data_IF_414960300069
#
_entry.id   IF_414960300069
#
_cell.length_a   1.000
_cell.length_b   1.000
_cell.length_c   1.000
_cell.angle_alpha   90.00
_cell.angle_beta   90.00
_cell.angle_gamma   90.00
#
_symmetry.space_group_name_H-M   'P 1'
#
loop_
_entity.id
_entity.type
_entity.pdbx_description
1 polymer ?
#
# COMPACT_ATOMS: atom_id res chain seq x y z
N UNK A 1 -0.98 1.82 -11.86
CA UNK A 1 0.36 2.05 -11.73
C UNK A 1 0.87 0.68 -12.36
N UNK A 2 0.85 -0.58 -11.48
CA UNK A 2 0.77 -1.72 -11.85
C UNK A 2 1.00 -2.33 -12.85
N UNK A 3 0.01 -2.23 -13.79
CA UNK A 3 -0.18 -2.29 -15.10
C UNK A 3 0.60 -1.38 -15.92
N UNK A 4 0.46 -0.49 -15.51
CA UNK A 4 1.84 0.38 -16.93
C UNK A 4 3.08 0.16 -16.53
N UNK A 5 3.75 -0.15 -15.26
CA UNK A 5 5.23 -0.65 -15.26
C UNK A 5 5.50 -1.74 -15.91
N UNK A 6 4.36 -2.57 -15.98
CA UNK A 6 4.40 -3.76 -16.39
C UNK A 6 4.69 -3.82 -18.03
N UNK A 7 3.84 -2.89 -18.47
CA UNK A 7 3.88 -2.96 -20.15
C UNK A 7 5.19 -2.25 -20.35
N UNK A 8 5.87 -1.08 -19.52
CA UNK A 8 7.21 -0.46 -19.97
C UNK A 8 8.25 -1.48 -20.05
N UNK A 9 8.47 -2.11 -19.15
CA UNK A 9 9.37 -3.45 -18.56
C UNK A 9 9.30 -4.24 -19.19
N UNK A 10 7.99 -4.77 -19.86
CA UNK A 10 7.92 -5.73 -20.90
C UNK A 10 8.51 -5.26 -22.50
N UNK A 11 8.94 -4.02 -22.14
CA UNK A 11 8.87 -2.78 -23.82
C UNK A 11 10.24 -3.00 -23.43
N UNK A 12 10.60 -2.64 -22.52
CA UNK A 12 12.12 -1.80 -22.40
C UNK A 12 12.90 -2.84 -21.73
N UNK A 13 12.35 -3.31 -21.07
CA UNK A 13 13.65 -4.46 -20.21
C UNK A 13 13.39 -3.29 -18.40
N UNK A 14 13.24 -4.75 -17.53
CA UNK A 14 12.99 -4.05 -16.23
C UNK A 14 14.39 -3.66 -15.60
N UNK A 15 15.59 -4.21 -16.56
CA UNK A 15 17.04 -3.74 -15.80
C UNK A 15 17.46 -2.14 -16.78
N UNK A 16 16.97 -1.97 -17.14
CA UNK A 16 17.38 -0.59 -18.53
C UNK A 16 16.72 0.52 -17.12
N UNK A 17 15.67 0.23 -16.09
CA UNK A 17 14.99 0.99 -15.41
C UNK A 17 15.67 0.59 -13.54
N UNK A 18 16.74 -0.06 -14.10
CA UNK A 18 17.37 -0.46 -12.74
C UNK A 18 16.65 -0.84 -11.48
N UNK A 19 15.46 -1.67 -12.18
CA UNK A 19 14.26 -2.49 -11.42
C UNK A 19 13.48 -1.49 -10.43
N UNK A 20 13.57 -0.11 -11.08
CA UNK A 20 12.38 1.02 -10.50
C UNK A 20 11.23 1.05 -11.67
N UNK A 21 10.13 1.54 -10.95
CA UNK A 21 8.68 1.48 -11.45
C UNK A 21 8.75 2.34 -12.50
N UNK A 22 9.19 2.35 -13.56
CA UNK A 22 9.07 3.46 -15.25
C UNK A 22 7.72 3.34 -15.56
N UNK A 23 6.99 5.16 -15.27
CA UNK A 23 5.80 5.38 -15.23
C UNK A 23 5.67 5.84 -16.64
N UNK A 24 6.76 6.27 -17.35
CA UNK A 24 6.63 6.83 -18.69
C UNK A 24 6.72 6.12 -19.69
N UNK A 25 5.56 5.72 -20.76
CA UNK A 25 5.95 5.02 -22.16
C UNK A 25 7.30 5.43 -23.08
N UNK A 26 7.72 4.59 -23.82
CA UNK A 26 8.73 5.13 -24.71
C UNK A 26 8.86 5.92 -25.65
N UNK A 27 7.15 6.44 -26.23
CA UNK A 27 7.47 7.76 -27.32
C UNK A 27 8.00 8.81 -26.75
N UNK A 28 8.35 9.32 -27.85
CA UNK A 28 8.90 10.90 -28.03
C UNK A 28 8.03 11.99 -27.50
N UNK A 29 6.90 11.80 -27.44
CA UNK A 29 6.00 13.34 -27.06
C UNK A 29 5.25 12.60 -25.40
N UNK A 30 5.62 11.22 -24.83
CA UNK A 30 5.76 11.14 -23.36
C UNK A 30 6.82 11.62 -22.74
N UNK A 31 7.76 12.15 -22.83
CA UNK A 31 9.09 12.54 -22.46
C UNK A 31 8.53 13.32 -21.63
N UNK A 32 9.26 13.89 -20.09
CA UNK A 32 9.10 15.51 -19.47
C UNK A 32 7.04 15.32 -19.08
N UNK A 33 6.69 14.52 -19.36
CA UNK A 33 5.01 14.96 -19.00
C UNK A 33 4.59 13.91 -18.35
N UNK A 34 4.06 14.25 -17.15
CA UNK A 34 3.30 13.58 -15.52
C UNK A 34 2.58 14.52 -15.09
N UNK A 35 1.07 14.11 -14.94
CA UNK A 35 0.65 14.94 -14.56
C UNK A 35 1.11 14.26 -12.85
N UNK A 36 2.13 14.12 -12.22
CA UNK A 36 2.76 13.58 -10.95
C UNK A 36 4.06 13.37 -11.28
N UNK A 37 4.55 14.50 -11.05
CA UNK A 37 6.17 14.23 -11.35
C UNK A 37 7.06 13.78 -9.98
N UNK A 38 7.86 12.64 -9.97
CA UNK A 38 8.08 12.31 -9.26
C UNK A 38 9.88 12.28 -9.11
N UNK A 39 10.37 11.31 -9.86
CA UNK A 39 12.14 11.09 -9.83
C UNK A 39 11.61 11.13 -11.48
N UNK A 40 12.50 12.01 -12.30
CA UNK A 40 13.10 12.74 -13.65
C UNK A 40 14.09 12.33 -13.79
N UNK A 41 14.18 11.45 -14.81
CA UNK A 41 16.06 10.77 -15.53
C UNK A 41 16.11 12.70 -16.60
N UNK A 42 17.41 12.25 -17.22
CA UNK A 42 17.87 13.32 -18.15
C UNK A 42 16.89 13.27 -19.69
N UNK A 43 16.32 11.67 -19.75
CA UNK A 43 15.61 11.59 -20.81
C UNK A 43 14.24 11.97 -20.89
N UNK A 44 13.97 12.75 -19.60
CA UNK A 44 12.41 12.95 -19.58
C UNK A 44 11.54 11.42 -18.56
N UNK A 45 12.63 10.27 -18.28
CA UNK A 45 11.33 9.43 -17.99
C UNK A 45 11.49 9.33 -16.11
N UNK A 46 9.43 9.14 -15.73
CA UNK A 46 9.43 9.57 -14.55
C UNK A 46 8.83 7.84 -13.95
N UNK A 47 10.23 7.92 -12.72
CA UNK A 47 9.61 6.61 -11.81
C UNK A 47 9.32 6.99 -10.98
N UNK A 48 8.55 5.53 -10.41
CA UNK A 48 7.84 6.01 -8.88
C UNK A 48 8.50 5.20 -7.87
N UNK A 49 9.14 6.37 -7.00
CA UNK A 49 10.27 6.41 -5.81
C UNK A 49 9.50 6.35 -4.73
N UNK A 50 8.35 6.15 -4.31
CA UNK A 50 7.68 6.48 -3.26
C UNK A 50 7.44 5.08 -2.39
N UNK A 51 7.96 3.91 -2.82
CA UNK A 51 8.00 2.43 -2.03
C UNK A 51 8.94 1.58 -2.70
N UNK A 52 9.87 0.95 -1.64
CA UNK A 52 10.83 0.04 -2.68
C UNK A 52 10.00 -1.00 -3.49
N UNK A 53 10.95 -1.35 -4.77
CA UNK A 53 10.21 -1.81 -5.97
C UNK A 53 9.45 -3.18 -5.65
N UNK A 54 10.16 -4.28 -4.78
CA UNK A 54 9.61 -5.59 -4.85
C UNK A 54 8.08 -5.71 -5.56
N UNK A 55 7.13 -4.95 -4.80
CA UNK A 55 5.35 -4.83 -5.18
C UNK A 55 5.35 -4.99 -6.76
N UNK A 56 6.25 -4.51 -7.19
CA UNK A 56 6.24 -4.59 -8.86
C UNK A 56 6.91 -5.48 -9.56
N UNK A 57 8.13 -6.10 -9.23
CA UNK A 57 8.91 -6.54 -9.52
C UNK A 57 8.00 -7.79 -9.50
N UNK A 58 7.78 -7.97 -8.22
CA UNK A 58 6.76 -9.62 -8.35
C UNK A 58 5.53 -9.73 -9.02
N UNK A 59 4.72 -8.29 -9.23
CA UNK A 59 3.53 -8.46 -10.02
C UNK A 59 4.00 -8.30 -11.74
N UNK A 60 5.60 -8.16 -11.77
CA UNK A 60 6.08 -8.07 -13.31
C UNK A 60 6.02 -9.88 -13.47
N UNK A 61 6.77 -10.22 -12.55
CA UNK A 61 7.10 -11.96 -12.56
C UNK A 61 6.05 -12.75 -12.92
N UNK A 62 4.76 -12.56 -12.06
CA UNK A 62 3.54 -13.04 -12.32
C UNK A 62 2.92 -12.85 -13.57
N UNK A 63 3.13 -11.66 -13.90
CA UNK A 63 2.42 -11.10 -15.35
C UNK A 63 2.67 -11.61 -16.33
N UNK A 64 4.23 -11.87 -16.48
CA UNK A 64 5.32 -12.86 -17.04
C UNK A 64 5.02 -14.55 -17.16
N UNK A 65 4.86 -15.01 -16.27
CA UNK A 65 4.79 -16.56 -15.98
C UNK A 65 3.18 -16.92 -16.69
N UNK A 66 2.23 -15.48 -16.58
CA UNK A 66 1.07 -16.01 -17.26
C UNK A 66 0.69 -15.61 -18.51
N UNK A 67 1.71 -14.59 -18.68
CA UNK A 67 1.71 -14.23 -20.10
C UNK A 67 0.87 -12.68 -20.44
N UNK A 68 0.00 -12.54 -19.04
CA UNK A 68 -1.09 -11.77 -18.97
C UNK A 68 -0.50 -10.31 -18.17
N UNK A 69 -0.98 -9.13 -18.90
CA UNK A 69 -0.67 -7.83 -17.80
C UNK A 69 -2.50 -7.32 -17.90
N UNK A 70 -3.00 -8.11 -17.23
CA UNK A 70 -4.65 -7.80 -16.72
C UNK A 70 -5.00 -7.43 -15.61
N UNK A 71 -6.30 -6.40 -15.38
CA UNK A 71 -6.44 -6.44 -14.40
C UNK A 71 -7.13 -7.15 -13.21
N UNK A 72 -7.60 -8.66 -14.66
CA UNK A 72 -8.24 -9.75 -13.56
C UNK A 72 -6.81 -10.21 -13.12
N UNK A 73 -5.87 -10.71 -13.41
CA UNK A 73 -4.90 -11.34 -12.88
C UNK A 73 -3.85 -10.84 -11.47
N UNK A 74 -4.20 -9.47 -11.95
CA UNK A 74 -3.88 -9.02 -10.41
C UNK A 74 -4.69 -9.27 -9.30
N UNK A 75 -5.99 -9.49 -9.62
CA UNK A 75 -6.95 -9.28 -8.51
C UNK A 75 -7.28 -10.69 -8.14
N UNK A 76 -6.72 -12.45 -9.37
CA UNK A 76 -6.55 -13.29 -9.04
C UNK A 76 -5.27 -13.54 -7.67
N UNK A 77 -4.30 -12.63 -8.15
CA UNK A 77 -3.00 -12.48 -7.39
C UNK A 77 -2.99 -12.23 -6.50
N UNK A 78 -4.15 -10.84 -5.63
CA UNK A 78 -4.43 -10.19 -4.61
C UNK A 78 -5.17 -11.46 -3.77
N UNK A 79 -6.13 -11.88 -4.51
CA UNK A 79 -6.98 -13.18 -3.50
C UNK A 79 -5.87 -14.39 -2.98
N UNK A 80 -5.03 -15.02 -3.82
CA UNK A 80 -4.21 -15.85 -3.32
C UNK A 80 -3.44 -15.12 -2.41
N UNK A 81 -2.74 -13.78 -2.34
CA UNK A 81 -1.54 -13.22 -1.24
C UNK A 81 -3.01 -13.35 0.06
N UNK A 82 -4.33 -12.92 -0.24
CA UNK A 82 -5.36 -13.10 0.96
C UNK A 82 -5.25 -14.12 1.79
N UNK A 83 -5.44 -15.32 1.10
CA UNK A 83 -6.04 -16.51 1.58
C UNK A 83 -4.10 -17.15 2.10
N UNK A 84 -2.87 -16.88 1.37
CA UNK A 84 -1.86 -16.95 2.43
C UNK A 84 -1.87 -16.42 3.55
N UNK A 85 -2.23 -15.07 3.61
CA UNK A 85 -2.41 -14.16 4.85
C UNK A 85 -3.30 -14.67 5.84
N UNK A 86 -4.54 -15.42 5.65
CA UNK A 86 -5.44 -15.51 6.37
C UNK A 86 -4.90 -16.95 6.95
N UNK A 87 -4.15 -17.91 6.08
CA UNK A 87 -3.59 -18.80 6.15
C UNK A 87 -2.06 -19.15 7.49
N UNK A 88 -1.51 -17.75 7.40
CA UNK A 88 -0.60 -17.57 8.15
C UNK A 88 -0.91 -17.08 9.51
N UNK A 89 -2.05 -16.26 9.46
CA UNK A 89 -2.45 -15.55 10.65
C UNK A 89 -2.84 -16.78 11.41
N UNK A 90 -4.22 -17.36 10.52
CA UNK A 90 -5.19 -18.74 11.29
C UNK A 90 -3.56 -19.41 12.49
N UNK A 91 -3.01 -20.10 11.62
CA UNK A 91 -1.99 -20.91 12.15
C UNK A 91 -0.84 -19.82 13.65
N UNK A 92 -0.44 -18.64 13.36
CA UNK A 92 -0.56 -17.90 14.29
C UNK A 92 -0.56 -18.14 15.77
N UNK A 93 -2.53 -17.61 15.13
CA UNK A 93 -3.43 -17.33 16.20
C UNK A 93 -3.14 -18.93 17.30
N UNK A 94 -3.51 -20.15 16.32
CA UNK A 94 -3.69 -21.32 16.73
C UNK A 94 -2.39 -21.96 17.82
N UNK A 95 -1.37 -21.49 17.01
CA UNK A 95 0.01 -21.84 18.03
C UNK A 95 -0.14 -20.78 19.15
N UNK A 96 -0.42 -19.76 19.28
CA UNK A 96 -0.71 -19.27 20.27
C UNK A 96 -1.57 -19.53 21.96
N UNK A 97 -2.52 -20.17 21.09
CA UNK A 97 -3.87 -20.51 22.03
C UNK A 97 -4.47 -21.92 22.11
N UNK A 98 -3.79 -22.76 20.63
CA UNK A 98 -4.48 -24.18 20.83
C UNK A 98 -6.00 -24.05 20.69
N UNK A 99 -6.48 -23.68 19.81
CA UNK A 99 -7.93 -23.80 19.57
C UNK A 99 -8.47 -23.09 18.31
N UNK A 100 -8.92 -24.23 17.13
CA UNK A 100 -9.01 -23.79 16.16
C UNK A 100 -10.33 -22.69 15.76
N UNK A 101 -11.17 -22.89 16.60
CA UNK A 101 -12.32 -22.32 16.37
C UNK A 101 -12.22 -20.52 16.29
N UNK A 102 -11.32 -20.41 17.64
CA UNK A 102 -10.63 -19.10 17.85
C UNK A 102 -9.86 -18.23 16.65
N UNK A 103 -9.04 -19.30 16.38
CA UNK A 103 -7.97 -19.12 14.95
C UNK A 103 -9.12 -18.73 13.68
N UNK A 104 -10.36 -19.50 13.29
CA UNK A 104 -10.48 -19.07 12.44
C UNK A 104 -11.43 -17.90 12.58
N UNK A 105 -11.98 -17.45 13.97
CA UNK A 105 -12.68 -16.49 14.05
C UNK A 105 -11.41 -14.70 13.56
N UNK A 106 -10.25 -15.11 14.32
CA UNK A 106 -9.23 -13.72 13.39
C UNK A 106 -9.48 -13.80 11.82
N UNK A 107 -9.36 -15.15 11.35
CA UNK A 107 -9.18 -15.39 9.77
C UNK A 107 -10.70 -14.47 9.22
N UNK A 108 -11.65 -15.04 10.06
CA UNK A 108 -12.75 -14.56 9.74
C UNK A 108 -13.48 -13.24 9.39
N UNK A 109 -12.81 -12.53 10.83
CA UNK A 109 -12.50 -11.20 10.83
C UNK A 109 -11.79 -10.60 9.38
N UNK A 110 -10.72 -11.02 9.48
CA UNK A 110 -9.96 -10.61 8.46
C UNK A 110 -10.23 -10.87 7.17
N UNK A 111 -10.97 -11.27 6.79
CA UNK A 111 -11.46 -11.93 5.12
C UNK A 111 -12.83 -10.96 4.94
N UNK A 112 -13.43 -11.03 6.11
CA UNK A 112 -14.72 -10.30 6.27
C UNK A 112 -14.88 -8.47 6.67
N UNK A 113 -13.65 -8.32 6.70
CA UNK A 113 -13.98 -6.74 7.01
C UNK A 113 -13.77 -5.94 5.59
N UNK A 114 -14.71 -4.64 5.56
CA UNK A 114 -14.46 -3.79 4.27
C UNK A 114 -13.38 -3.33 4.07
N UNK A 115 -12.17 -3.17 5.46
CA UNK A 115 -11.01 -3.08 4.85
C UNK A 115 -10.12 -3.68 3.99
N UNK A 116 -10.44 -5.21 4.55
CA UNK A 116 -9.44 -6.33 3.60
C UNK A 116 -10.29 -6.58 2.46
N UNK A 117 -11.06 -6.38 2.02
CA UNK A 117 -12.15 -6.59 0.81
C UNK A 117 -11.72 -5.16 0.04
N UNK A 118 -11.76 -4.01 0.72
CA UNK A 118 -11.46 -3.00 -0.01
C UNK A 118 -9.59 -3.34 -0.81
N UNK A 119 -8.58 -3.98 0.20
CA UNK A 119 -7.41 -3.79 -0.05
C UNK A 119 -6.98 -4.54 -1.05
N UNK A 120 -7.95 -5.84 -1.05
CA UNK A 120 -7.75 -7.03 -2.12
C UNK A 120 -8.43 -6.71 -3.40
N UNK A 121 -9.09 -6.00 -3.18
CA UNK A 121 -9.72 -5.72 -4.64
C UNK A 121 -9.16 -4.89 -5.41
N UNK A 122 -8.80 -3.40 -4.73
CA UNK A 122 -8.25 -2.56 -5.49
C UNK A 122 -6.48 -2.47 -5.59
N UNK A 123 -6.29 -3.00 -4.97
CA UNK A 123 -4.66 -3.31 -4.41
C UNK A 123 -3.94 -4.64 -4.37
N UNK A 124 -2.68 -4.49 -4.80
CA UNK A 124 -1.48 -5.80 -4.60
C UNK A 124 -1.24 -5.70 -3.29
N UNK A 125 -1.90 -6.25 -1.81
CA UNK A 125 -0.71 -6.04 -0.74
C UNK A 125 -0.18 -7.31 -0.06
N UNK A 126 1.13 -7.36 -0.70
CA UNK A 126 2.39 -8.33 -0.51
C UNK A 126 3.00 -7.79 0.69
N UNK A 127 2.86 -6.38 0.98
CA UNK A 127 3.26 -6.48 2.56
C UNK A 127 2.36 -7.28 3.78
N UNK A 128 1.44 -7.22 3.37
CA UNK A 128 0.47 -7.98 5.06
C UNK A 128 0.99 -9.54 4.87
N UNK A 129 1.04 -9.75 3.94
CA UNK A 129 1.31 -11.31 3.38
C UNK A 129 2.63 -11.26 4.66
N UNK A 130 4.00 -11.12 3.68
CA UNK A 130 5.35 -10.72 4.14
C UNK A 130 5.12 -10.46 5.54
N UNK A 131 4.07 -9.46 6.38
CA UNK A 131 4.11 -9.36 7.52
C UNK A 131 3.13 -10.72 8.49
N UNK A 132 2.95 -10.80 7.64
CA UNK A 132 1.66 -12.23 8.68
C UNK A 132 2.35 -13.20 8.33
N UNK A 133 3.45 -13.63 7.59
CA UNK A 133 4.69 -14.53 7.31
C UNK A 133 5.43 -14.69 8.40
N UNK A 134 5.84 -13.38 8.71
CA UNK A 134 7.45 -13.22 9.65
C UNK A 134 6.57 -12.96 10.63
N UNK A 135 5.75 -13.18 10.99
CA UNK A 135 5.08 -13.29 12.53
C UNK A 135 4.54 -14.51 13.24
N UNK A 136 4.49 -15.37 11.60
CA UNK A 136 4.49 -16.85 11.95
C UNK A 136 5.59 -17.56 12.31
N UNK A 137 6.43 -17.17 11.61
CA UNK A 137 8.08 -18.32 11.82
C UNK A 137 8.69 -17.35 12.92
N UNK A 138 8.02 -15.82 13.32
CA UNK A 138 8.37 -15.01 14.62
C UNK A 138 7.97 -16.05 16.07
N UNK A 139 6.83 -16.34 15.83
CA UNK A 139 6.11 -17.25 16.90
C UNK A 139 6.66 -18.40 16.99
N UNK A 140 6.90 -19.44 15.59
CA UNK A 140 7.31 -21.04 15.87
C UNK A 140 8.79 -20.76 16.27
N UNK A 141 9.84 -19.69 15.94
CA UNK A 141 11.22 -19.53 16.59
C UNK A 141 11.29 -19.40 18.15
N UNK A 142 10.11 -18.31 18.37
CA UNK A 142 10.10 -17.96 20.05
C UNK A 142 9.55 -19.53 20.75
N UNK A 143 9.11 -20.23 20.42
CA UNK A 143 8.16 -21.56 21.03
C UNK A 143 9.54 -23.08 20.98
N UNK A 144 10.16 -23.07 20.19
CA UNK A 144 10.66 -24.02 19.60
C UNK A 144 12.14 -23.60 19.38
N UNK A 145 12.83 -22.54 19.53
CA UNK A 145 14.17 -22.22 19.58
C UNK A 145 15.31 -22.61 18.25
N UNK A 146 14.13 -22.91 17.39
CA UNK A 146 14.69 -23.21 16.12
C UNK A 146 15.62 -22.37 15.28
N UNK A 147 16.56 -22.16 15.10
CA UNK A 147 17.02 -21.40 14.22
C UNK A 147 17.35 -21.10 13.48
N UNK A 148 16.60 -21.76 12.14
CA UNK A 148 16.04 -21.66 10.54
C UNK A 148 14.86 -20.82 10.85
N UNK A 149 13.72 -21.35 11.60
CA UNK A 149 12.68 -20.41 11.43
C UNK A 149 13.18 -18.61 12.00
N UNK A 150 13.95 -18.60 13.06
CA UNK A 150 14.43 -17.24 13.09
C UNK A 150 15.79 -16.50 11.70
N UNK A 151 16.23 -16.92 11.04
CA UNK A 151 17.02 -16.84 9.49
C UNK A 151 15.86 -16.99 8.94
N UNK A 152 14.73 -17.62 8.51
CA UNK A 152 13.44 -17.00 7.46
C UNK A 152 12.65 -16.28 8.24
N UNK A 153 12.13 -15.82 9.45
CA UNK A 153 11.97 -14.55 10.34
C UNK A 153 12.76 -13.08 9.57
N UNK A 154 14.00 -13.36 9.54
CA UNK A 154 15.07 -12.07 9.19
C UNK A 154 14.74 -12.13 7.46
N UNK A 155 15.02 -13.10 6.82
CA UNK A 155 14.77 -13.48 5.06
C UNK A 155 13.57 -12.49 4.49
N UNK A 156 12.21 -12.86 5.14
CA UNK A 156 10.77 -12.73 5.08
C UNK A 156 10.53 -11.19 5.40
N UNK A 157 11.61 -10.43 6.35
CA UNK A 157 11.07 -9.30 7.17
C UNK A 157 12.50 -7.77 5.89
N UNK A 158 12.99 -9.00 5.52
CA UNK A 158 14.16 -7.88 4.61
C UNK A 158 13.58 -7.96 2.96
N UNK A 159 12.53 -9.09 2.81
CA UNK A 159 11.76 -8.71 1.65
C UNK A 159 10.44 -8.14 1.74
N UNK A 160 10.35 -7.55 2.79
CA UNK A 160 9.10 -6.65 3.46
C UNK A 160 9.98 -5.30 3.39
N UNK A 161 10.66 -5.39 4.14
CA UNK A 161 11.75 -3.69 4.34
C UNK A 161 11.92 -3.33 2.49
N UNK A 162 11.99 -4.12 1.79
CA UNK A 162 12.44 -3.81 0.32
C UNK A 162 10.63 -3.71 -0.38
N UNK A 163 9.45 -4.33 0.29
CA UNK A 163 8.30 -3.61 -0.71
C UNK A 163 7.68 -2.41 -0.11
N UNK A 164 7.85 -1.97 1.63
CA UNK A 164 7.00 -1.12 2.01
C UNK A 164 7.70 -0.35 3.28
N UNK A 165 7.47 0.84 3.26
CA UNK A 165 8.51 1.04 4.50
C UNK A 165 7.84 0.61 5.92
N UNK A 166 6.69 0.22 6.40
CA UNK A 166 6.35 -0.39 7.02
C UNK A 166 7.08 -1.58 7.58
N UNK A 167 7.38 -1.79 6.20
CA UNK A 167 8.67 -3.46 6.66
C UNK A 167 10.23 -2.85 7.38
N UNK A 168 10.67 -1.87 6.79
CA UNK A 168 11.48 -1.03 7.72
C UNK A 168 11.25 -0.72 9.19
N UNK A 169 9.89 -0.08 9.65
CA UNK A 169 9.77 -0.03 11.22
C UNK A 169 9.38 -1.43 11.79
N UNK A 170 9.07 -2.48 10.81
CA UNK A 170 8.93 -3.71 11.37
C UNK A 170 10.49 -4.48 11.70
N UNK A 171 11.27 -4.79 10.79
CA UNK A 171 12.53 -5.17 10.98
C UNK A 171 13.45 -4.48 12.06
N UNK A 172 13.19 -3.12 12.29
CA UNK A 172 14.05 -2.19 13.31
C UNK A 172 13.47 -2.82 14.64
N UNK A 173 11.85 -2.68 14.74
CA UNK A 173 11.70 -3.83 16.14
C UNK A 173 12.01 -4.90 16.65
N UNK A 174 12.20 -5.61 15.26
CA UNK A 174 12.93 -6.93 15.10
C UNK A 174 14.31 -7.40 15.78
N UNK A 175 14.38 -6.32 14.97
CA UNK A 175 15.97 -7.00 15.49
C UNK A 175 16.66 -6.45 17.20
N UNK A 176 15.52 -4.80 17.46
CA UNK A 176 15.75 -4.76 19.08
C UNK A 176 14.98 -5.83 19.94
N UNK A 177 14.21 -6.35 19.39
CA UNK A 177 13.59 -7.45 20.17
C UNK A 177 14.38 -8.63 20.10
N UNK A 178 15.37 -9.21 18.77
CA UNK A 178 16.06 -10.16 18.83
C UNK A 178 17.20 -10.12 19.71
N UNK A 179 17.68 -8.44 19.67
CA UNK A 179 18.91 -8.32 20.80
C UNK A 179 18.38 -8.61 22.06
N UNK A 180 17.12 -7.66 22.35
CA UNK A 180 16.90 -8.07 23.88
C UNK A 180 16.18 -9.59 24.42
N UNK A 181 16.36 -10.67 23.59
CA UNK A 181 16.60 -12.44 23.59
C UNK A 181 17.77 -12.38 23.72
N UNK A 182 18.94 -12.43 23.46
CA UNK A 182 20.23 -12.44 23.71
C UNK A 182 20.59 -12.93 25.17
N UNK A 183 19.87 -12.00 25.81
CA UNK A 183 20.13 -12.20 27.64
C UNK A 183 19.72 -13.09 27.77
N UNK A 184 19.07 -14.21 26.87
CA UNK A 184 18.55 -15.81 27.45
C UNK A 184 19.50 -16.48 26.41
N UNK A 185 19.39 -16.38 25.41
CA UNK A 185 19.87 -17.42 24.27
C UNK A 185 20.95 -16.79 23.46
N UNK A 186 22.14 -17.01 23.73
CA UNK A 186 23.62 -16.25 22.68
C UNK A 186 23.29 -16.79 21.15
N UNK A 187 22.35 -17.36 20.34
CA UNK A 187 21.93 -17.70 19.17
C UNK A 187 21.05 -16.22 18.30
N UNK A 188 20.37 -15.46 19.39
CA UNK A 188 19.80 -14.47 19.08
C UNK A 188 20.28 -13.53 18.33
N UNK A 189 21.98 -12.76 18.74
CA UNK A 189 22.87 -12.24 18.40
C UNK A 189 23.15 -11.67 17.68
N UNK A 190 23.36 -12.90 17.08
CA UNK A 190 24.03 -12.89 15.24
C UNK A 190 22.26 -12.91 14.66
N UNK A 191 21.17 -13.28 14.66
CA UNK A 191 20.10 -12.83 14.22
C UNK A 191 19.90 -11.54 14.35
N UNK A 192 20.28 -10.72 15.69
CA UNK A 192 19.79 -9.19 15.40
C UNK A 192 20.97 -8.67 14.50
N UNK A 193 21.85 -9.02 14.63
CA UNK A 193 22.84 -7.85 13.87
C UNK A 193 22.69 -8.07 12.25
N UNK A 194 22.37 -9.61 12.22
CA UNK A 194 21.94 -9.66 10.68
C UNK A 194 21.00 -8.64 10.03
N UNK A 195 19.54 -9.04 11.08
CA UNK A 195 18.71 -8.21 10.68
C UNK A 195 18.79 -6.74 10.48
N UNK A 196 20.16 -6.45 11.43
CA UNK A 196 20.30 -4.57 11.78
C UNK A 196 20.82 -4.53 10.41
N UNK A 197 22.17 -5.09 9.88
CA UNK A 197 22.81 -4.45 9.11
C UNK A 197 22.34 -4.68 7.59
N UNK A 198 21.56 -6.26 7.48
CA UNK A 198 21.40 -6.48 5.92
C UNK A 198 19.31 -4.75 5.82
N UNK A 199 19.20 -4.87 6.69
CA UNK A 199 17.90 -3.67 6.93
C UNK A 199 18.63 -2.21 6.26
N UNK A 200 19.76 -2.42 6.45
CA UNK A 200 20.66 -0.83 6.48
C UNK A 200 21.45 -1.22 4.94
N UNK A 201 21.87 -1.85 4.22
CA UNK A 201 22.44 -2.69 3.19
C UNK A 201 21.12 -2.27 1.85
N UNK A 202 20.28 -2.87 3.06
CA UNK A 202 18.56 -2.93 1.39
C UNK A 202 18.24 -1.57 1.68
N UNK A 203 18.15 -0.84 2.23
CA UNK A 203 17.98 0.97 2.31
C UNK A 203 19.03 1.25 1.53
N UNK A 204 20.40 1.51 1.62
CA UNK A 204 21.44 1.85 0.90
C UNK A 204 20.89 1.61 -0.30
N UNK A 205 21.15 -0.33 -0.96
CA UNK A 205 20.61 -0.53 -2.20
C UNK A 205 19.56 0.10 -2.54
N UNK A 206 18.25 0.74 -2.09
CA UNK A 206 17.38 1.48 -2.75
C UNK A 206 17.40 3.00 -3.05
N UNK A 207 18.48 3.43 -1.97
CA UNK A 207 19.02 4.55 -2.31
C UNK A 207 19.64 4.52 -3.28
N UNK A 208 20.59 3.70 -3.80
CA UNK A 208 21.74 3.59 -4.56
C UNK A 208 21.19 3.62 -6.13
N UNK A 209 20.01 3.03 -5.94
CA UNK A 209 19.23 2.66 -7.54
C UNK A 209 18.16 3.69 -7.71
N UNK A 210 17.78 4.49 -6.66
CA UNK A 210 16.95 5.81 -7.18
C UNK A 210 18.15 6.69 -7.80
N UNK A 211 19.62 7.15 -6.65
CA UNK A 211 20.19 8.13 -7.00
C UNK A 211 20.67 7.80 -8.32
N UNK A 212 21.11 6.49 -8.97
CA UNK A 212 21.65 6.06 -10.27
C UNK A 212 20.52 6.58 -11.51
N UNK A 213 19.65 6.75 -11.58
CA UNK A 213 18.54 6.97 -12.50
C UNK A 213 18.11 8.68 -12.07
N UNK A 214 18.52 9.06 -11.28
CA UNK A 214 18.33 10.89 -10.77
C UNK A 214 19.24 11.89 -11.97
N UNK A 215 18.83 12.31 -12.42
CA UNK A 215 19.25 13.62 -13.17
C UNK A 215 20.83 14.30 -12.30
N UNK A 216 20.86 14.45 -11.23
CA UNK A 216 21.43 15.02 -10.66
C UNK A 216 20.84 14.54 -8.66
N UNK A 217 22.44 14.65 -7.89
CA UNK A 217 22.16 14.39 -6.42
C UNK A 217 21.22 15.12 -6.07
N UNK A 218 20.83 16.81 -6.84
CA UNK A 218 19.83 17.76 -6.22
C UNK A 218 18.59 16.85 -6.33
N UNK A 219 18.60 16.59 -7.73
CA UNK A 219 17.37 16.18 -8.05
C UNK A 219 16.65 14.70 -7.09
N UNK A 220 17.69 13.96 -7.16
CA UNK A 220 17.49 12.87 -5.90
C UNK A 220 17.08 13.53 -4.72
N UNK A 221 17.70 13.77 -4.27
CA UNK A 221 17.20 14.58 -2.26
C UNK A 221 16.38 15.91 -2.99
N UNK A 222 15.88 16.36 -3.16
CA UNK A 222 14.79 16.82 -3.67
C UNK A 222 13.32 16.15 -3.77
N UNK A 223 13.54 14.87 -5.13
CA UNK A 223 12.10 14.05 -5.14
C UNK A 223 11.88 13.10 -3.83
N UNK A 224 13.17 12.96 -3.07
CA UNK A 224 13.02 11.97 -1.82
C UNK A 224 12.54 12.53 -0.31
N UNK A 225 12.55 14.29 -0.24
CA UNK A 225 12.38 15.39 0.68
C UNK A 225 10.57 15.67 0.01
N UNK A 226 10.61 16.26 -1.13
CA UNK A 226 9.28 16.32 -1.09
C UNK A 226 8.03 15.24 -0.51
N UNK A 227 8.46 14.01 -1.09
CA UNK A 227 7.64 12.62 -0.51
C UNK A 227 7.65 12.22 0.65
N UNK A 228 8.76 12.38 1.25
CA UNK A 228 8.30 12.40 3.12
C UNK A 228 8.00 13.55 3.57
N UNK A 229 7.74 14.84 2.97
CA UNK A 229 7.21 16.28 3.34
C UNK A 229 5.93 15.87 3.35
N UNK A 230 5.37 15.35 1.66
CA UNK A 230 3.98 14.93 1.39
C UNK A 230 2.95 13.97 2.70
N UNK A 231 3.93 13.07 2.43
CA UNK A 231 3.04 11.96 3.72
C UNK A 231 3.05 12.45 5.11
N UNK A 232 4.46 12.69 5.67
CA UNK A 232 3.94 13.12 6.86
C UNK A 232 2.69 14.27 7.35
N UNK A 233 2.58 15.60 6.22
CA UNK A 233 1.40 16.40 6.39
C UNK A 233 1.68 18.02 7.19
N UNK A 234 3.10 17.90 7.65
CA UNK A 234 3.51 18.81 8.33
C UNK A 234 4.23 20.09 7.14
N UNK A 235 3.70 19.97 5.88
CA UNK A 235 4.15 21.10 4.74
C UNK A 235 3.14 20.42 4.00
N UNK A 236 2.29 20.43 4.01
CA UNK A 236 1.24 19.75 2.63
C UNK A 236 0.42 20.87 1.97
N UNK A 237 0.60 22.01 2.88
CA UNK A 237 -0.01 23.52 2.45
C UNK A 237 0.87 24.09 1.37
N UNK A 238 2.10 23.65 1.04
CA UNK A 238 2.72 23.65 0.06
C UNK A 238 3.22 22.73 -0.93
N UNK A 239 3.24 21.49 -0.67
CA UNK A 239 4.06 20.11 -1.49
C UNK A 239 2.36 19.19 -1.60
N UNK A 240 1.21 19.10 -0.65
CA UNK A 240 0.52 18.36 -1.23
C UNK A 240 -0.64 19.01 -2.19
N UNK A 241 -1.47 17.72 -2.96
CA UNK A 241 -2.11 18.27 -4.45
C UNK A 241 -3.38 19.32 -3.88
N UNK A 242 -3.57 18.66 -2.44
CA UNK A 242 -5.18 18.88 -1.42
C UNK A 242 -5.02 20.40 -0.85
N UNK A 243 -3.98 20.90 -0.43
CA UNK A 243 -3.68 21.80 0.49
C UNK A 243 -3.72 21.35 1.83
N UNK A 244 -3.44 20.08 2.11
CA UNK A 244 -3.77 19.89 3.41
C UNK A 244 -2.73 19.68 4.79
N UNK A 245 -2.63 20.03 5.34
CA UNK A 245 -1.74 19.94 6.76
C UNK A 245 -2.12 19.28 8.02
N UNK A 246 -1.21 19.19 8.74
CA UNK A 246 -1.63 18.83 9.56
C UNK A 246 -2.34 19.58 10.87
N UNK A 247 -2.38 20.99 10.96
CA UNK A 247 -2.63 22.60 11.07
C UNK A 247 -4.19 22.46 10.77
N UNK A 248 -4.64 21.45 9.65
CA UNK A 248 -6.11 21.69 8.93
C UNK A 248 -7.02 20.44 9.51
N UNK A 249 -8.02 21.22 9.55
CA UNK A 249 -8.80 20.16 10.44
C UNK A 249 -9.96 19.18 9.51
N UNK A 250 -9.71 19.32 8.79
CA UNK A 250 -9.88 19.01 7.20
C UNK A 250 -9.41 17.47 7.01
N UNK A 251 -8.03 17.66 7.43
CA UNK A 251 -7.16 16.23 7.40
C UNK A 251 -7.33 15.42 8.37
N UNK A 252 -7.87 16.12 9.72
CA UNK A 252 -7.99 15.30 10.61
C UNK A 252 -9.28 14.38 10.91
N UNK A 253 -10.16 15.42 9.86
CA UNK A 253 -11.75 14.60 10.02
C UNK A 253 -11.51 13.41 8.74
N UNK A 254 -10.70 14.02 7.88
CA UNK A 254 -10.51 11.92 6.89
C UNK A 254 -10.00 11.22 7.54
N UNK A 255 -8.96 11.56 8.76
CA UNK A 255 -8.14 10.59 9.42
C UNK A 255 -9.23 9.68 10.45
N UNK A 256 -10.22 10.73 10.82
CA UNK A 256 -11.10 10.11 11.62
C UNK A 256 -11.99 8.94 10.85
N UNK A 257 -12.49 9.60 9.68
CA UNK A 257 -13.23 8.81 9.13
C UNK A 257 -12.52 7.54 8.05
N UNK A 258 -11.49 8.22 7.91
CA UNK A 258 -10.61 6.53 6.92
C UNK A 258 -10.38 5.40 8.36
N UNK A 259 -10.23 6.11 9.82
CA UNK A 259 -10.07 5.07 10.78
C UNK A 259 -11.48 4.32 11.08
N UNK A 260 -12.16 5.08 11.26
CA UNK A 260 -14.08 4.95 11.35
C UNK A 260 -14.18 3.57 10.53
N UNK A 261 -14.31 3.80 9.25
CA UNK A 261 -14.05 3.51 7.97
C UNK A 261 -13.59 1.71 8.42
N UNK A 262 -12.30 1.70 8.51
CA UNK A 262 -11.56 0.58 9.20
C UNK A 262 -12.03 -0.26 10.00
N UNK A 263 -12.31 0.32 11.48
CA UNK A 263 -13.00 0.05 12.53
C UNK A 263 -14.27 -0.36 12.80
N UNK A 264 -15.06 0.40 12.12
CA UNK A 264 -16.74 -0.23 12.22
C UNK A 264 -17.54 -1.01 11.27
N UNK A 265 -17.68 -1.48 11.58
CA UNK A 265 -18.51 -2.04 13.37
C UNK A 265 -17.27 -2.85 14.13
N UNK A 266 -16.90 -3.70 13.46
CA UNK A 266 -16.39 -5.03 14.05
C UNK A 266 -14.54 -4.57 14.80
N UNK A 267 -14.51 -3.80 14.20
CA UNK A 267 -13.55 -3.50 15.03
C UNK A 267 -13.18 -2.96 16.23
N UNK A 268 -14.00 -1.97 16.60
CA UNK A 268 -13.84 -1.42 17.58
C UNK A 268 -14.84 -2.24 18.75
N UNK A 269 -15.36 -2.89 18.78
CA UNK A 269 -15.92 -4.63 19.15
C UNK A 269 -14.88 -4.89 19.75
N UNK A 270 -13.96 -5.57 18.75
CA UNK A 270 -12.32 -6.27 19.05
C UNK A 270 -11.72 -5.08 19.86
N UNK A 271 -11.86 -4.07 19.44
CA UNK A 271 -10.96 -3.19 20.51
C UNK A 271 -11.10 -3.13 21.99
N UNK A 272 -12.89 -2.85 22.62
CA UNK A 272 -13.14 -2.91 23.58
C UNK A 272 -12.70 -4.51 24.56
N UNK A 273 -13.05 -5.73 23.53
CA UNK A 273 -12.70 -6.84 24.07
C UNK A 273 -11.13 -7.25 24.28
N UNK A 274 -10.52 -6.40 23.70
CA UNK A 274 -8.97 -6.20 23.97
C UNK A 274 -8.89 -5.85 24.88
N UNK A 275 -9.41 -4.70 25.01
CA UNK A 275 -8.75 -3.55 26.28
C UNK A 275 -8.89 -4.17 27.34
N UNK A 276 -10.39 -5.10 27.30
CA UNK A 276 -11.04 -5.69 28.75
C UNK A 276 -9.97 -6.87 29.28
N UNK A 277 -9.50 -7.50 28.01
CA UNK A 277 -8.36 -8.58 28.29
C UNK A 277 -6.79 -8.36 28.18
N UNK A 278 -6.26 -7.22 28.17
CA UNK A 278 -5.22 -7.06 27.55
C UNK A 278 -4.48 -7.58 28.70
N UNK A 279 -4.37 -7.73 30.17
CA UNK A 279 -3.30 -8.32 31.03
C UNK A 279 -3.88 -9.92 30.16
N UNK A 280 -4.54 -10.88 30.41
CA UNK A 280 -4.22 -12.00 29.63
C UNK A 280 -3.73 -12.00 28.80
N UNK A 281 -4.08 -11.44 27.86
CA UNK A 281 -3.67 -11.53 26.33
C UNK A 281 -1.99 -11.29 25.96
N UNK A 282 -1.86 -9.91 26.85
CA UNK A 282 -0.15 -9.94 26.84
C UNK A 282 0.87 -11.31 27.89
N UNK A 283 0.00 -12.15 28.72
CA UNK A 283 0.29 -13.20 29.29
C UNK A 283 0.87 -14.39 27.85
N UNK A 284 0.03 -14.20 27.06
CA UNK A 284 -0.34 -15.49 25.86
C UNK A 284 0.69 -15.43 24.59
N UNK A 285 0.38 -13.74 24.38
CA UNK A 285 0.90 -13.11 22.76
C UNK A 285 2.56 -13.12 23.74
N UNK A 286 2.82 -12.57 25.08
CA UNK A 286 4.30 -12.27 25.18
C UNK A 286 4.06 -10.65 24.97
N UNK A 287 5.47 -9.71 25.51
CA UNK A 287 5.37 -8.48 25.31
C UNK A 287 5.87 -8.19 23.83
N UNK A 288 6.67 -8.86 23.65
CA UNK A 288 7.84 -8.69 22.23
C UNK A 288 6.41 -9.00 21.30
N UNK A 289 5.68 -10.25 21.07
CA UNK A 289 4.94 -10.34 19.78
C UNK A 289 3.62 -9.14 19.59
N UNK A 290 3.31 -8.20 20.80
CA UNK A 290 2.62 -7.35 20.67
C UNK A 290 2.85 -6.50 20.39
N UNK A 291 4.67 -6.00 21.07
CA UNK A 291 5.46 -4.76 19.98
C UNK A 291 5.68 -4.87 18.56
N UNK A 292 6.12 -6.09 18.19
CA UNK A 292 5.63 -6.56 16.77
C UNK A 292 4.37 -6.34 15.83
N UNK A 293 3.43 -6.41 16.59
CA UNK A 293 2.33 -6.18 16.00
C UNK A 293 1.93 -4.61 16.01
N UNK A 294 2.01 -4.19 17.08
CA UNK A 294 1.51 -2.65 16.93
C UNK A 294 2.37 -1.80 16.85
N UNK A 295 3.88 -1.98 16.94
CA UNK A 295 4.84 -0.60 17.04
C UNK A 295 5.18 -0.19 15.64
N UNK A 296 5.41 -0.79 14.42
CA UNK A 296 5.25 -0.90 13.48
C UNK A 296 4.52 -0.10 12.41
N UNK A 297 3.05 -0.25 12.67
CA UNK A 297 2.07 0.72 12.59
C UNK A 297 1.79 1.57 12.96
N UNK A 298 1.91 1.96 14.45
CA UNK A 298 2.00 3.06 15.53
C UNK A 298 3.09 3.94 14.44
N UNK A 299 4.23 3.42 14.35
CA UNK A 299 5.53 4.75 13.77
C UNK A 299 4.98 4.89 12.78
N UNK A 300 4.53 3.97 11.79
CA UNK A 300 4.24 4.39 9.96
C UNK A 300 2.77 4.94 10.46
N UNK A 301 1.85 4.57 10.68
CA UNK A 301 0.76 5.95 11.52
C UNK A 301 1.22 7.60 11.56
N UNK A 302 1.96 7.45 12.41
CA UNK A 302 2.34 8.79 12.64
C UNK A 302 3.32 9.34 12.41
N UNK A 303 4.30 9.23 11.24
CA UNK A 303 5.41 9.37 10.55
C UNK A 303 4.75 9.62 9.43
N UNK A 304 3.72 9.23 8.66
CA UNK A 304 3.05 9.43 7.24
C UNK A 304 1.41 9.62 7.73
N UNK A 305 1.44 10.02 8.82
CA UNK A 305 -0.23 10.73 8.89
C UNK A 305 -0.84 11.29 8.34
N UNK A 306 -0.38 12.42 7.12
CA UNK A 306 -1.18 12.92 5.91
C UNK A 306 -1.55 11.04 5.08
N UNK A 307 -0.67 10.43 4.60
CA UNK A 307 -0.40 9.18 4.29
C UNK A 307 -2.10 8.58 4.32
N UNK A 308 -1.96 8.04 5.61
CA UNK A 308 -3.49 7.41 6.69
C UNK A 308 -4.39 8.22 6.38
N UNK A 309 -4.39 9.66 6.31
CA UNK A 309 -5.20 10.11 6.48
C UNK A 309 -6.12 10.50 5.15
N UNK A 310 -5.23 10.70 4.33
CA UNK A 310 -5.89 10.68 3.03
C UNK A 310 -6.13 9.95 2.05
N UNK A 311 -5.49 8.52 2.23
CA UNK A 311 -5.55 7.25 1.62
C UNK A 311 -5.83 6.08 2.36
N UNK A 312 -7.03 5.68 2.06
CA UNK A 312 -8.04 4.61 3.02
C UNK A 312 -6.96 3.57 3.12
N UNK A 313 -6.21 3.27 1.74
CA UNK A 313 -5.46 1.90 1.38
C UNK A 313 -4.49 1.51 2.99
N UNK A 314 -3.60 2.34 3.36
CA UNK A 314 -2.43 2.37 4.39
C UNK A 314 -3.37 2.29 5.46
N UNK A 315 -4.35 3.46 5.96
CA UNK A 315 -5.12 3.04 7.36
C UNK A 315 -5.50 1.31 7.78
N UNK A 316 -6.14 1.05 6.16
CA UNK A 316 -6.66 -0.29 5.86
C UNK A 316 -5.61 -1.62 6.69
N UNK A 317 -4.71 -1.42 6.67
CA UNK A 317 -3.71 -1.98 7.53
C UNK A 317 -3.74 -2.74 8.72
N UNK A 318 -4.09 -2.06 9.05
CA UNK A 318 -4.60 -2.09 10.83
C UNK A 318 -5.50 -3.27 11.09
N UNK A 319 -6.35 -3.54 10.13
CA UNK A 319 -6.78 -4.69 10.18
C UNK A 319 -6.31 -6.08 10.38
N UNK A 320 -5.40 -6.42 9.87
CA UNK A 320 -4.51 -7.34 10.29
C UNK A 320 -4.12 -7.50 12.09
N UNK A 321 -4.01 -6.46 12.62
CA UNK A 321 -3.62 -6.73 14.07
C UNK A 321 -4.49 -6.47 14.56
N UNK A 322 -5.66 -6.18 14.24
CA UNK A 322 -6.99 -6.16 14.96
C UNK A 322 -7.68 -7.10 14.90
N UNK A 323 -7.58 -8.36 13.71
CA UNK A 323 -7.68 -9.37 13.47
C UNK A 323 -7.20 -10.38 13.98
N UNK A 324 -5.94 -10.02 13.96
CA UNK A 324 -4.72 -10.99 14.82
C UNK A 324 -5.54 -11.52 16.61
N UNK A 325 -5.37 -10.34 16.79
CA UNK A 325 -5.85 -10.14 18.00
C UNK A 325 -7.25 -10.53 18.57
N UNK A 326 -8.53 -10.14 17.75
CA UNK A 326 -9.93 -10.40 18.30
C UNK A 326 -10.00 -12.35 18.39
N UNK A 327 -9.33 -13.01 17.56
CA UNK A 327 -9.16 -14.91 17.95
C UNK A 327 -8.83 -14.49 19.68
N UNK A 328 -7.19 -14.17 19.61
CA UNK A 328 -7.23 -14.44 21.26
C UNK A 328 -7.42 -13.48 22.33
N UNK A 329 -8.18 -12.68 21.98
CA UNK A 329 -9.28 -12.01 22.89
C UNK A 329 -10.83 -12.30 23.18
N UNK A 330 -11.26 -13.00 22.09
CA UNK A 330 -12.68 -13.83 22.54
C UNK A 330 -11.88 -15.27 22.88
N UNK A 331 -11.18 -15.74 22.21
CA UNK A 331 -10.77 -16.98 23.49
C UNK A 331 -10.63 -16.68 25.01
N UNK A 332 -9.69 -15.62 25.22
CA UNK A 332 -9.56 -15.53 26.98
C UNK A 332 -11.37 -14.98 27.65
N UNK A 333 -12.28 -14.23 26.33
CA UNK A 333 -13.38 -13.93 27.35
C UNK A 333 -14.07 -15.43 27.28
N UNK A 334 -13.67 -16.32 26.61
CA UNK A 334 -14.53 -17.39 26.57
C UNK A 334 -14.15 -18.19 27.59
N UNK A 335 -12.93 -18.80 28.10
CA UNK A 335 -12.66 -18.99 28.97
C UNK A 335 -12.74 -18.60 30.66
N UNK A 336 -12.87 -17.06 30.52
CA UNK A 336 -12.72 -16.89 32.03
C UNK A 336 -14.71 -16.76 32.16
N UNK A 337 -14.66 -17.48 33.00
CA UNK A 337 -16.20 -17.79 33.38
C UNK A 337 -17.40 -16.64 32.87
N UNK A 338 -16.87 -15.79 32.24
CA UNK A 338 -18.11 -14.61 32.10
C UNK A 338 -19.30 -15.35 31.18
N UNK A 339 -20.51 -15.19 31.44
CA UNK A 339 -22.24 -15.42 31.66
C UNK A 339 -22.25 -15.06 29.85
N UNK A 340 -22.57 -17.06 30.10
CA UNK A 340 -23.18 -17.16 28.27
C UNK A 340 -23.90 -16.62 27.29
N UNK A 341 -23.98 -15.63 28.08
CA UNK A 341 -25.43 -14.42 27.62
C UNK A 341 -24.40 -13.56 26.47
N UNK A 342 -22.98 -13.33 27.12
CA UNK A 342 -22.21 -12.30 26.93
C UNK A 342 -22.09 -12.77 25.50
N UNK A 343 -21.53 -14.02 25.84
CA UNK A 343 -20.93 -15.08 24.14
C UNK A 343 -21.88 -14.80 23.19
N UNK A 344 -22.88 -15.27 23.82
CA UNK A 344 -24.19 -15.48 22.72
C UNK A 344 -24.28 -13.75 21.99
N UNK A 345 -24.45 -12.90 22.50
CA UNK A 345 -24.48 -11.14 22.00
C UNK A 345 -23.17 -11.17 21.35
N UNK A 346 -21.67 -11.57 21.73
CA UNK A 346 -20.87 -10.86 20.97
C UNK A 346 -21.03 -11.79 19.76
N UNK A 347 -21.37 -12.79 19.59
CA UNK A 347 -21.28 -14.13 18.57
C UNK A 347 -22.38 -13.16 17.44
N UNK A 348 -23.62 -12.96 17.66
CA UNK A 348 -24.40 -11.91 17.09
C UNK A 348 -24.06 -11.17 16.55
N UNK A 349 -23.31 -9.59 17.76
CA UNK A 349 -23.27 -8.33 17.05
C UNK A 349 -21.86 -9.22 15.91
N UNK A 350 -20.71 -10.49 16.08
CA UNK A 350 -20.18 -10.81 14.87
C UNK A 350 -20.75 -10.85 13.88
N UNK A 351 -21.54 -11.74 14.05
CA UNK A 351 -22.30 -11.87 12.68
C UNK A 351 -23.03 -11.10 11.88
N UNK A 352 -23.66 -10.52 12.57
CA UNK A 352 -24.35 -8.97 12.00
C UNK A 352 -23.33 -7.78 11.60
N UNK A 353 -22.25 -7.78 12.19
CA UNK A 353 -21.37 -7.35 11.58
C UNK A 353 -20.23 -7.24 10.58
N UNK A 354 -20.37 -8.48 9.96
CA UNK A 354 -19.96 -8.69 8.38
C UNK A 354 -20.76 -8.67 7.78
N UNK A 355 -22.23 -9.05 7.98
CA UNK A 355 -22.93 -9.10 6.54
C UNK A 355 -23.37 -6.82 6.84
N UNK A 356 -23.05 -6.38 7.50
CA UNK A 356 -22.82 -4.67 7.73
C UNK A 356 -21.45 -4.42 7.21
N UNK A 357 -20.31 -4.93 6.78
CA UNK A 357 -18.89 -4.87 6.38
C UNK A 357 -19.36 -5.16 4.81
N UNK A 358 -20.08 -5.86 4.65
CA UNK A 358 -20.15 -6.56 3.20
C UNK A 358 -21.04 -5.52 2.53
N UNK A 359 -22.09 -4.86 3.13
CA UNK A 359 -23.46 -4.29 2.77
C UNK A 359 -22.50 -2.95 2.81
N UNK A 360 -21.58 -2.13 3.95
CA UNK A 360 -20.75 -1.04 3.19
C UNK A 360 -19.60 -0.83 2.30
N UNK A 361 -18.80 -2.24 2.18
CA UNK A 361 -18.38 -2.15 0.90
C UNK A 361 -18.89 -2.39 -0.14
N UNK A 362 -20.28 -3.01 -0.75
CA UNK A 362 -21.23 -3.00 -1.86
C UNK A 362 -21.66 -1.55 -1.98
N UNK A 363 -21.78 -1.11 -1.12
CA UNK A 363 -22.24 0.88 -1.54
C UNK A 363 -21.21 1.56 -1.70
N UNK A 364 -19.88 1.16 -1.51
CA UNK A 364 -18.53 2.58 -1.43
C UNK A 364 -18.30 1.97 -3.32
N UNK A 365 -18.39 0.69 -3.15
CA UNK A 365 -18.07 0.53 -4.76
C UNK A 365 -19.21 0.77 -5.65
N UNK A 366 -20.21 0.45 -5.35
CA UNK A 366 -21.28 1.36 -6.47
C UNK A 366 -21.35 3.16 -6.57
N UNK A 367 -20.97 3.78 -5.17
CA UNK A 367 -20.66 5.21 -5.34
C UNK A 367 -19.46 5.39 -6.38
N UNK A 368 -18.46 4.30 -6.16
CA UNK A 368 -17.34 4.28 -6.95
C UNK A 368 -17.11 4.45 -8.11
N UNK A 369 -17.79 3.33 -8.75
CA UNK A 369 -18.67 3.58 -10.14
C UNK A 369 -19.10 4.74 -10.90
N UNK A 370 -20.24 5.26 -10.00
CA UNK A 370 -20.60 6.26 -10.85
C UNK A 370 -19.59 7.48 -10.42
N UNK A 371 -18.58 7.79 -9.49
CA UNK A 371 -17.64 8.79 -9.74
C UNK A 371 -16.85 8.45 -11.01
N UNK A 372 -16.54 7.73 -11.83
CA UNK A 372 -15.46 7.44 -12.49
C UNK A 372 -16.27 7.39 -14.20
N UNK A 373 -17.15 8.72 -14.68
CA UNK A 373 -17.30 8.57 -16.58
C UNK A 373 -16.38 7.32 -16.77
N UNK A 374 -16.67 6.69 -17.04
CA UNK A 374 -15.85 5.47 -17.80
C UNK A 374 -16.29 5.48 -19.25
N UNK A 375 -16.95 5.92 -19.27
CA UNK A 375 -17.83 5.91 -21.28
C UNK A 375 -16.65 7.03 -21.83
N UNK A 376 -17.05 8.37 -21.10
CA UNK A 376 -16.00 9.17 -21.61
C UNK A 376 -14.37 9.36 -21.32
N UNK A 377 -13.89 8.64 -20.65
CA UNK A 377 -12.46 7.81 -20.31
C UNK A 377 -12.35 7.42 -21.69
N UNK A 378 -13.19 6.24 -22.16
CA UNK A 378 -12.96 5.62 -23.35
C UNK A 378 -13.11 6.04 -24.39
N UNK A 379 -13.51 6.81 -24.64
CA UNK A 379 -14.51 8.38 -25.69
C UNK A 379 -12.88 8.63 -25.94
N UNK A 380 -11.85 9.53 -24.69
CA UNK A 380 -11.24 10.00 -24.56
C UNK A 380 -9.86 9.24 -25.40
N UNK A 381 -9.81 7.71 -24.49
CA UNK A 381 -8.72 6.96 -24.57
C UNK A 381 -8.57 6.51 -26.18
N UNK A 382 -9.72 6.83 -26.35
CA UNK A 382 -9.93 6.13 -27.90
C UNK A 382 -9.83 7.19 -29.24
N UNK A 383 -10.27 8.37 -29.04
CA UNK A 383 -9.79 9.55 -29.23
C UNK A 383 -7.93 9.69 -29.83
N UNK A 384 -7.42 9.56 -28.15
CA UNK A 384 -6.15 10.16 -28.27
C UNK A 384 -5.02 9.06 -29.26
N UNK A 385 -5.87 7.62 -29.18
CA UNK A 385 -5.46 6.33 -30.06
C UNK A 385 -5.21 6.99 -31.63
N UNK A 386 -6.17 7.51 -31.79
CA UNK A 386 -6.82 7.74 -33.19
C UNK A 386 -6.04 8.70 -33.93
N UNK A 387 -6.19 10.08 -33.05
CA UNK A 387 -6.19 11.19 -33.56
C UNK A 387 -4.41 12.20 -33.35
N UNK A 388 -3.59 11.30 -32.16
CA UNK A 388 -2.67 11.59 -31.85
C UNK A 388 -1.78 11.00 -31.82
N UNK A 389 -0.23 11.88 -32.76
CA UNK A 389 1.02 11.19 -33.34
C UNK A 389 1.81 10.75 -31.92
N UNK A 390 2.92 9.78 -31.76
CA UNK A 390 3.46 9.23 -31.13
C UNK A 390 4.60 10.25 -30.22
N UNK A 391 4.83 10.99 -31.13
CA UNK A 391 5.77 12.48 -31.16
C UNK A 391 5.07 13.69 -30.33
N UNK A 392 3.82 13.79 -30.40
CA UNK A 392 3.20 14.97 -29.52
C UNK A 392 2.88 15.03 -28.57
N UNK A 393 3.48 15.71 -27.51
CA UNK A 393 3.43 15.47 -26.10
C UNK A 393 1.34 15.99 -25.59
N UNK A 394 0.82 15.12 -24.76
CA UNK A 394 -1.13 15.56 -24.41
C UNK A 394 -1.35 16.27 -23.51
N UNK A 395 -1.47 17.15 -23.62
CA UNK A 395 -2.31 17.87 -22.03
C UNK A 395 -3.97 17.80 -22.48
N UNK A 396 -4.34 17.11 -21.48
CA UNK A 396 -6.07 17.62 -21.41
C UNK A 396 -5.98 18.92 -20.12
N UNK A 397 -7.07 19.63 -20.63
CA UNK A 397 -7.74 20.52 -20.06
C UNK A 397 -9.22 20.22 -19.51
N UNK A 398 -9.67 20.39 -18.21
CA UNK A 398 -11.40 19.85 -17.92
C UNK A 398 -11.59 21.14 -16.82
N UNK A 399 -12.85 21.83 -16.70
CA UNK A 399 -13.23 22.38 -15.96
C UNK A 399 -14.06 21.49 -15.29
N UNK A 400 -13.71 21.59 -14.13
CA UNK A 400 -14.33 20.62 -12.73
C UNK A 400 -14.76 19.10 -13.17
N UNK A 401 -14.26 18.52 -13.94
CA UNK A 401 -14.04 16.67 -13.98
C UNK A 401 -13.25 16.54 -13.75
N UNK A 402 -13.58 15.15 -12.52
CA UNK A 402 -12.18 14.46 -11.84
C UNK A 402 -11.55 13.56 -13.03
N UNK A 403 -10.83 14.04 -13.79
CA UNK A 403 -9.67 13.45 -14.36
C UNK A 403 -8.66 12.20 -13.91
N UNK A 404 -9.38 11.00 -14.30
CA UNK A 404 -8.30 9.83 -13.76
C UNK A 404 -6.96 9.70 -14.96
N UNK A 405 -6.08 10.48 -14.63
CA UNK A 405 -4.81 10.58 -15.87
C UNK A 405 -4.32 8.77 -15.76
N UNK A 406 -4.12 8.22 -14.61
CA UNK A 406 -3.69 6.86 -14.83
C UNK A 406 -4.13 5.97 -15.24
N UNK A 407 -5.73 5.88 -15.50
CA UNK A 407 -6.50 4.96 -16.13
C UNK A 407 -6.38 5.64 -18.47
N UNK A 408 -6.47 6.47 -17.96
CA UNK A 408 -6.42 7.47 -19.58
C UNK A 408 -4.99 6.61 -19.71
N UNK A 409 -3.76 6.90 -19.29
CA UNK A 409 -2.51 6.23 -19.63
C UNK A 409 -2.41 5.24 -20.46
N UNK A 410 -3.02 4.15 -19.13
CA UNK A 410 -2.91 2.57 -19.22
C UNK A 410 -3.79 2.13 -20.58
N UNK A 411 -4.99 2.71 -20.44
CA UNK A 411 -5.63 2.72 -22.12
C UNK A 411 -4.67 3.23 -22.86
N UNK A 412 -4.36 4.53 -23.05
CA UNK A 412 -4.05 4.76 -24.34
C UNK A 412 -2.66 4.62 -25.07
N UNK A 413 -2.01 4.58 -23.77
CA UNK A 413 -0.48 3.99 -23.63
C UNK A 413 0.25 5.02 -24.41
N UNK A 414 0.06 6.54 -23.78
CA UNK A 414 0.44 7.81 -23.70
C UNK A 414 0.48 8.29 -22.77
N UNK A 415 1.52 9.23 -22.43
CA UNK A 415 1.79 9.84 -20.97
C UNK A 415 0.81 10.88 -21.06
N UNK A 416 -0.43 11.37 -20.57
CA UNK A 416 -1.30 12.76 -20.25
C UNK A 416 -0.59 13.40 -18.93
N UNK A 417 -0.08 15.41 -19.22
CA UNK A 417 -0.61 15.96 -18.05
C UNK A 417 -1.93 16.48 -18.32
N UNK A 418 -2.17 16.40 -16.63
CA UNK A 418 -3.72 17.41 -16.95
C UNK A 418 -3.99 18.91 -16.18
N UNK A 419 -4.67 19.56 -16.51
CA UNK A 419 -5.06 20.90 -16.45
C UNK A 419 -6.48 21.17 -16.18
N UNK A 420 -6.10 22.15 -15.03
CA UNK A 420 -7.69 22.11 -14.14
C UNK A 420 -8.17 23.32 -14.81
N UNK A 421 -6.99 23.95 -15.72
CA UNK A 421 -7.66 25.32 -16.71
C UNK A 421 -6.70 25.49 -18.14
N UNK A 422 -7.11 25.98 -18.93
CA UNK A 422 -6.96 26.62 -20.24
C UNK A 422 -5.22 27.27 -20.07
N UNK A 423 -5.38 28.46 -19.00
CA UNK A 423 -4.04 28.81 -18.71
C UNK A 423 -3.19 28.14 -18.11
N UNK A 424 -3.17 27.54 -17.86
CA UNK A 424 -2.33 25.89 -16.89
C UNK A 424 -1.97 25.44 -17.69
N UNK A 425 -2.56 24.42 -18.93
CA UNK A 425 -2.42 23.68 -19.81
C UNK A 425 -1.44 24.75 -20.91
N UNK A 426 -1.78 26.25 -21.08
CA UNK A 426 -0.88 26.98 -21.93
C UNK A 426 0.52 27.35 -21.07
N UNK A 427 0.44 27.24 -19.79
CA UNK A 427 1.85 27.65 -18.92
C UNK A 427 2.69 26.27 -19.42
N UNK A 428 2.30 25.44 -18.69
CA UNK A 428 2.78 23.93 -18.95
C UNK A 428 3.66 23.63 -20.91
N UNK A 429 2.74 23.96 -21.85
CA UNK A 429 3.14 23.77 -22.81
C UNK A 429 4.24 24.91 -23.44
N UNK A 430 4.33 25.59 -22.76
CA UNK A 430 5.53 26.42 -22.60
C UNK A 430 7.00 26.12 -21.94
N UNK A 431 6.69 25.63 -21.20
CA UNK A 431 7.75 24.48 -20.24
C UNK A 431 8.02 23.57 -20.75
N UNK A 432 7.44 23.06 -21.84
CA UNK A 432 7.87 21.71 -22.55
C UNK A 432 8.99 21.46 -23.38
N UNK A 433 9.93 21.03 -22.90
CA UNK A 433 11.00 20.56 -24.07
C UNK A 433 10.76 20.65 -25.55
N UNK A 434 9.46 19.42 -25.79
CA UNK A 434 9.24 19.15 -26.94
C UNK A 434 8.33 20.10 -28.03
N UNK A 435 8.68 20.77 -29.11
CA UNK A 435 7.92 21.32 -29.66
C UNK A 435 6.58 21.20 -30.14
N UNK A 436 6.30 19.91 -30.17
CA UNK A 436 5.06 19.12 -30.63
C UNK A 436 3.96 18.87 -29.43
N UNK A 437 3.16 19.12 -29.52
CA UNK A 437 1.95 19.08 -28.42
C UNK A 437 0.44 19.33 -29.25
N UNK A 438 -0.34 18.75 -28.30
CA UNK A 438 -1.71 18.62 -28.82
C UNK A 438 -2.37 19.09 -27.13
N UNK A 439 -3.29 20.11 -27.20
CA UNK A 439 -4.12 20.51 -26.26
C UNK A 439 -5.87 19.85 -26.48
N UNK A 440 -6.30 18.91 -25.48
CA UNK A 440 -7.45 18.25 -25.91
C UNK A 440 -8.42 18.88 -24.34
N UNK A 441 -9.32 19.41 -25.39
CA UNK A 441 -10.65 19.66 -24.53
C UNK A 441 -11.30 18.29 -24.18
N UNK A 442 -11.23 18.11 -22.20
CA UNK A 442 -11.65 16.65 -21.98
C UNK A 442 -12.96 16.47 -22.09
N UNK A 443 -13.90 17.85 -21.72
CA UNK A 443 -15.50 17.61 -21.72
C UNK A 443 -16.16 17.15 -22.72
N UNK A 444 -15.55 17.34 -24.28
CA UNK A 444 -15.89 17.68 -25.16
C UNK A 444 -15.29 16.12 -26.10
N UNK A 445 -14.19 15.94 -25.62
CA UNK A 445 -13.01 15.35 -26.50
C UNK A 445 -12.43 15.40 -27.78
N UNK A 446 -12.50 17.40 -27.62
CA UNK A 446 -11.67 17.47 -29.18
C UNK A 446 -10.85 18.32 -28.96
N UNK A 447 -9.84 18.52 -30.30
CA UNK A 447 -7.91 19.34 -29.79
C UNK A 447 -8.73 20.77 -29.81
N UNK A 448 -7.93 21.21 -29.12
CA UNK A 448 -8.35 22.65 -28.61
C UNK A 448 -7.31 23.05 -29.43
N UNK A 449 -5.98 22.79 -29.16
CA UNK A 449 -5.08 23.45 -29.91
C UNK A 449 -4.01 22.37 -30.21
N UNK A 450 -3.29 22.50 -31.28
CA UNK A 450 -2.30 21.67 -31.75
C UNK A 450 -1.20 22.27 -32.53
N UNK A 451 0.33 22.29 -31.99
CA UNK A 451 1.46 22.72 -32.46
C UNK A 451 3.06 21.62 -33.09
#
# INVERSE_FOLDING_TARGET
MLLIVNNNWKTNGLINSNLLPLLTYPNKGDKHIASYKRLEDLNGDNYFVSNPPTLFVFNYYISSLFMSNSKLLIQITSLILLFLTSVCMYYSVYVLIKNNFFAAISIAIYNLSNASLFLYTYNLPLELFLYSFSILLFILFSKTNNIVYGYLTVCISLLFVYTDWLGLFYAIILSFILYKLVAKQHKSKLLSQLCLYSTIAIIFIFAFQTFTVSSSLLSFVKSFSLRFMERTGFFGDKYSSDNLSIYNIQLWKNFILNFNKVLFPLGYIVMIVFIKNYIAIKKIVKNNLLLLLFIPLLIHIVLFFNLNATHYIYSSRIIFTISFIAGISFYNTYKSKINKLNTFFISFFFIASIFYSYYVFDNDNKLRDSYCNLTKIKECTKFIKENINTNEAIILYSVNENIRPEIIDYYSKRNVFVAKTIEEANNFSLQLKQKNYVIINYNNVTIWKRK
#
